data_IF_134079000178
#
_entry.id   IF_134079000178
#
_cell.length_a   1.000
_cell.length_b   1.000
_cell.length_c   1.000
_cell.angle_alpha   90.00
_cell.angle_beta   90.00
_cell.angle_gamma   90.00
#
_symmetry.space_group_name_H-M   'P 1'
#
loop_
_entity.id
_entity.type
_entity.pdbx_description
1 polymer ?
#
# COMPACT_ATOMS: atom_id res chain seq x y z
N UNK A 1 -33.91 -21.15 -10.43
CA UNK A 1 -33.33 -20.07 -10.66
C UNK A 1 -32.32 -19.29 -9.49
N UNK A 2 -32.88 -19.58 -7.87
CA UNK A 2 -32.00 -18.69 -7.11
C UNK A 2 -31.15 -19.43 -6.54
N UNK A 3 -30.52 -20.83 -7.24
CA UNK A 3 -29.83 -21.40 -6.48
C UNK A 3 -28.39 -21.74 -7.73
N UNK A 4 -28.86 -21.47 -8.69
CA UNK A 4 -28.33 -21.00 -9.90
C UNK A 4 -27.39 -19.71 -10.18
N UNK A 5 -28.49 -18.63 -9.79
CA UNK A 5 -27.61 -17.49 -9.60
C UNK A 5 -26.42 -17.49 -8.47
N UNK A 6 -26.76 -17.94 -6.79
CA UNK A 6 -25.76 -18.48 -6.24
C UNK A 6 -24.49 -18.96 -6.68
N UNK A 7 -24.37 -19.93 -7.19
CA UNK A 7 -23.82 -20.76 -7.77
C UNK A 7 -23.21 -19.88 -8.79
N UNK A 8 -23.42 -19.11 -9.52
CA UNK A 8 -22.81 -18.55 -10.56
C UNK A 8 -21.93 -17.33 -9.52
N UNK A 9 -22.60 -16.32 -8.67
CA UNK A 9 -22.12 -15.52 -8.01
C UNK A 9 -21.01 -15.76 -6.99
N UNK A 10 -21.12 -17.49 -6.75
CA UNK A 10 -20.03 -18.00 -6.22
C UNK A 10 -18.75 -18.48 -7.19
N UNK A 11 -18.97 -18.29 -7.97
CA UNK A 11 -18.00 -18.69 -9.34
C UNK A 11 -17.50 -17.57 -9.65
N UNK A 12 -18.18 -16.56 -10.07
CA UNK A 12 -17.69 -15.15 -10.11
C UNK A 12 -16.79 -14.47 -9.46
N UNK A 13 -17.18 -14.85 -7.87
CA UNK A 13 -16.44 -14.31 -6.83
C UNK A 13 -15.00 -15.27 -6.96
N UNK A 14 -15.19 -16.67 -7.05
CA UNK A 14 -13.87 -17.19 -6.93
C UNK A 14 -13.01 -16.62 -8.15
N UNK A 15 -13.71 -16.22 -9.57
CA UNK A 15 -13.44 -16.23 -10.72
C UNK A 15 -13.06 -14.82 -10.73
N UNK A 16 -13.39 -13.62 -10.08
CA UNK A 16 -12.71 -12.74 -9.17
C UNK A 16 -10.84 -12.89 -9.24
N UNK A 17 -10.51 -13.86 -9.24
CA UNK A 17 -8.98 -13.48 -9.51
C UNK A 17 -9.14 -11.87 -10.15
N UNK A 18 -9.08 -11.45 -8.80
CA UNK A 18 -8.42 -10.07 -8.94
C UNK A 18 -7.01 -10.42 -9.59
N UNK A 19 -7.23 -9.94 -11.17
CA UNK A 19 -5.77 -9.96 -11.83
C UNK A 19 -4.25 -9.58 -10.64
N UNK A 20 -3.52 -10.62 -11.20
CA UNK A 20 -2.15 -10.79 -10.06
C UNK A 20 -1.64 -9.16 -10.01
N UNK A 21 -1.97 -8.31 -10.51
CA UNK A 21 -1.65 -6.93 -9.72
C UNK A 21 -2.69 -7.05 -8.38
N UNK A 22 -0.93 -6.63 -7.55
CA UNK A 22 -1.11 -5.57 -6.38
C UNK A 22 -1.95 -6.78 -5.51
N UNK A 23 -1.73 -7.99 -4.63
CA UNK A 23 -1.99 -8.02 -3.28
C UNK A 23 -1.56 -7.21 -2.11
N UNK A 24 -2.00 -6.77 -1.65
CA UNK A 24 -1.41 -5.80 -0.59
C UNK A 24 -0.26 -6.57 0.41
N UNK A 25 -1.07 -7.37 0.91
CA UNK A 25 -0.34 -8.91 2.03
C UNK A 25 0.86 -9.05 1.38
N UNK A 26 1.48 -9.79 -0.09
CA UNK A 26 2.43 -9.86 -0.47
C UNK A 26 3.68 -9.06 -0.30
N UNK A 27 3.30 -7.45 -0.43
CA UNK A 27 4.13 -6.26 -0.95
C UNK A 27 4.38 -6.45 0.78
N UNK A 28 3.62 -6.60 1.58
CA UNK A 28 4.19 -6.32 3.33
C UNK A 28 5.06 -6.97 3.45
N UNK A 29 4.71 -8.60 3.30
CA UNK A 29 5.46 -9.89 3.42
C UNK A 29 7.27 -9.82 2.85
N UNK A 30 6.74 -8.88 1.58
CA UNK A 30 8.74 -8.96 1.42
C UNK A 30 9.51 -7.54 1.58
N UNK A 31 8.73 -6.98 2.55
CA UNK A 31 9.66 -5.79 3.43
C UNK A 31 9.43 -5.64 5.03
N UNK A 32 8.56 -6.82 5.62
CA UNK A 32 8.75 -6.92 6.93
C UNK A 32 8.36 -8.63 7.35
N UNK A 33 9.11 -8.43 8.27
CA UNK A 33 8.81 -10.03 8.87
C UNK A 33 7.55 -10.57 8.87
N UNK A 34 6.83 -11.39 9.21
CA UNK A 34 5.33 -11.70 9.67
C UNK A 34 4.43 -11.59 11.44
N UNK A 35 5.62 -11.73 12.11
CA UNK A 35 5.49 -11.37 13.64
C UNK A 35 4.99 -9.68 13.88
N UNK A 36 5.88 -8.94 12.78
CA UNK A 36 5.70 -7.68 13.25
C UNK A 36 4.68 -7.29 12.28
N UNK A 37 4.54 -7.96 11.04
CA UNK A 37 3.41 -8.03 10.23
C UNK A 37 1.75 -8.39 11.27
N UNK A 38 1.67 -9.52 12.11
CA UNK A 38 0.73 -9.51 12.90
C UNK A 38 0.37 -8.63 13.70
N UNK A 39 1.14 -7.50 14.51
CA UNK A 39 1.41 -6.40 15.29
C UNK A 39 0.78 -5.51 14.04
N UNK A 40 0.39 -5.30 13.71
CA UNK A 40 0.02 -4.08 12.83
C UNK A 40 -1.70 -4.12 12.56
N UNK A 41 -2.27 -2.99 12.67
CA UNK A 41 -4.03 -2.70 12.26
C UNK A 41 -4.01 -3.19 10.85
N UNK A 42 -5.06 -3.80 10.28
CA UNK A 42 -5.48 -4.28 8.64
C UNK A 42 -5.51 -2.64 8.10
N UNK A 43 -5.94 -1.64 9.03
CA UNK A 43 -6.11 0.22 8.07
C UNK A 43 -4.36 0.04 8.16
N UNK A 44 -3.52 0.00 8.91
CA UNK A 44 -2.32 0.56 8.78
C UNK A 44 -1.29 -0.07 7.50
N UNK A 45 -1.80 -1.63 7.70
CA UNK A 45 -1.46 -2.56 6.97
C UNK A 45 -1.76 -2.11 5.00
N UNK A 46 -3.32 -1.59 5.13
CA UNK A 46 -3.58 -1.43 3.66
C UNK A 46 -2.90 -0.22 3.10
N UNK A 47 -2.73 0.67 4.33
CA UNK A 47 -1.86 2.02 3.77
C UNK A 47 -0.41 2.20 3.40
N UNK A 48 0.19 0.64 3.96
CA UNK A 48 1.51 1.30 4.38
C UNK A 48 1.66 0.38 3.14
N UNK A 49 0.94 -0.66 2.43
CA UNK A 49 1.23 -1.74 0.98
C UNK A 49 1.30 -0.93 -0.06
N UNK A 50 0.09 0.72 -0.24
CA UNK A 50 -0.24 1.72 -0.93
C UNK A 50 1.43 2.20 -1.24
N UNK A 51 1.40 2.72 0.37
CA UNK A 51 3.15 3.85 0.30
C UNK A 51 4.15 3.02 -0.42
N UNK A 52 4.30 1.68 0.09
CA UNK A 52 5.31 0.88 -0.49
C UNK A 52 5.26 0.51 -2.12
N UNK A 53 4.32 0.51 -2.74
CA UNK A 53 4.07 0.48 -4.32
C UNK A 53 4.22 1.79 -5.16
N UNK A 54 3.98 2.84 -4.33
CA UNK A 54 4.11 4.25 -4.93
C UNK A 54 5.73 4.28 -4.34
N UNK A 55 6.22 4.06 -3.38
CA UNK A 55 7.81 4.04 -3.75
C UNK A 55 8.84 3.16 -4.43
N UNK A 56 8.01 2.10 -4.76
CA UNK A 56 9.19 1.24 -5.68
C UNK A 56 8.83 1.32 -6.90
N UNK A 57 7.68 2.22 -7.25
CA UNK A 57 7.49 2.99 -8.49
C UNK A 57 8.13 4.08 -8.64
N UNK A 58 8.83 4.26 -8.21
CA UNK A 58 9.18 6.08 -7.70
C UNK A 58 10.66 6.34 -8.28
N UNK A 59 11.28 6.93 -8.65
CA UNK A 59 12.68 7.47 -8.68
C UNK A 59 13.53 7.91 -7.82
N UNK A 60 12.65 8.41 -7.14
CA UNK A 60 12.91 9.29 -5.88
C UNK A 60 11.90 9.51 -4.84
N UNK A 61 12.28 9.97 -3.33
CA UNK A 61 11.35 10.04 -2.32
C UNK A 61 10.89 10.97 -2.49
N UNK A 62 11.21 12.01 -2.91
CA UNK A 62 10.30 13.20 -3.54
C UNK A 62 9.55 13.37 -4.07
N UNK A 63 9.86 12.02 -5.72
CA UNK A 63 8.59 12.29 -6.60
C UNK A 63 7.26 10.92 -5.78
N UNK A 64 7.98 10.03 -5.44
CA UNK A 64 6.74 9.55 -4.05
C UNK A 64 5.99 10.14 -3.26
N UNK A 65 6.68 11.07 -2.60
CA UNK A 65 5.99 12.02 -1.42
C UNK A 65 5.03 12.88 -2.49
N UNK A 66 5.04 13.28 -3.89
CA UNK A 66 4.53 13.92 -4.40
C UNK A 66 3.07 13.03 -5.07
N UNK A 67 3.07 12.21 -5.46
CA UNK A 67 1.94 11.43 -5.72
C UNK A 67 1.51 10.92 -4.13
N UNK A 68 2.00 10.33 -3.48
CA UNK A 68 1.27 10.03 -2.00
C UNK A 68 0.67 11.57 -1.35
N UNK A 69 1.08 12.51 -1.20
CA UNK A 69 0.61 13.93 -1.09
C UNK A 69 -0.06 14.69 -1.98
N UNK A 70 -0.49 13.95 -3.26
CA UNK A 70 -1.19 15.26 -4.12
C UNK A 70 -1.65 16.70 -3.59
N UNK A 71 -2.55 15.77 -3.23
CA UNK A 71 -3.66 16.54 -2.45
C UNK A 71 -3.65 17.81 -1.10
N UNK A 72 -2.88 17.25 -0.17
CA UNK A 72 -2.69 18.34 0.99
C UNK A 72 -1.52 18.71 1.04
N UNK A 73 -0.40 18.31 -0.41
CA UNK A 73 0.76 19.42 -0.67
C UNK A 73 0.14 20.96 -0.94
N UNK A 74 -0.71 20.66 -1.77
CA UNK A 74 -1.35 22.43 -2.08
C UNK A 74 -1.97 22.84 -1.49
N UNK A 75 -2.26 22.34 -0.16
CA UNK A 75 -2.84 23.85 1.20
C UNK A 75 -1.68 24.06 2.13
N UNK A 76 -0.40 23.42 1.80
CA UNK A 76 0.45 23.93 3.05
C UNK A 76 1.33 24.72 2.45
N UNK A 77 2.00 25.46 2.84
CA UNK A 77 2.99 26.66 3.08
C UNK A 77 4.15 25.83 2.79
N UNK A 78 4.71 25.07 3.49
CA UNK A 78 5.97 24.47 3.30
C UNK A 78 5.91 22.68 2.68
N UNK A 79 6.10 22.57 1.47
CA UNK A 79 6.72 21.03 0.61
C UNK A 79 7.23 20.29 0.82
N UNK A 80 7.90 19.90 2.61
CA UNK A 80 8.21 18.80 2.68
C UNK A 80 7.59 17.14 2.63
N UNK A 81 7.39 16.97 1.03
CA UNK A 81 6.82 15.74 1.25
C UNK A 81 7.32 14.80 1.50
N UNK A 82 9.04 14.95 1.08
CA UNK A 82 9.92 13.72 1.57
C UNK A 82 10.45 13.76 3.05
N UNK A 83 9.84 14.67 3.58
CA UNK A 83 10.35 14.15 5.18
C UNK A 83 9.15 13.76 5.66
N UNK A 84 7.58 14.06 5.32
CA UNK A 84 6.67 12.98 5.92
C UNK A 84 6.50 11.33 5.72
N UNK A 85 7.59 11.45 3.90
CA UNK A 85 7.42 9.97 3.81
C UNK A 85 8.06 9.48 4.63
N UNK A 86 9.58 10.12 4.68
CA UNK A 86 10.25 9.66 5.46
C UNK A 86 10.20 8.87 7.40
N UNK A 87 9.23 10.33 7.77
CA UNK A 87 9.17 9.79 8.73
C UNK A 87 7.63 9.06 9.28
N UNK A 88 6.94 8.65 7.89
CA UNK A 88 6.37 7.31 8.00
C UNK A 88 6.73 5.82 7.81
N UNK A 89 7.73 5.90 6.77
CA UNK A 89 8.21 4.79 6.99
C UNK A 89 9.20 4.27 8.19
N UNK A 90 9.78 5.07 8.72
CA UNK A 90 10.33 5.09 10.12
C UNK A 90 9.68 3.89 11.13
N UNK A 91 8.00 4.93 10.80
CA UNK A 91 7.31 3.95 11.80
C UNK A 91 7.23 2.34 11.57
N UNK A 92 7.62 2.15 10.81
CA UNK A 92 7.84 0.59 10.79
C UNK A 92 8.72 -0.21 10.18
N UNK A 93 10.06 0.70 10.95
CA UNK A 93 11.43 0.28 10.60
C UNK A 93 12.08 0.34 9.48
N UNK A 94 11.01 1.21 8.01
CA UNK A 94 11.68 0.89 6.72
C UNK A 94 12.15 1.88 6.37
N UNK A 95 13.27 1.91 5.30
CA UNK A 95 13.68 3.28 4.46
C UNK A 95 13.39 3.41 3.00
N UNK A 96 13.41 4.10 2.29
CA UNK A 96 13.04 4.28 0.96
C UNK A 96 13.96 3.35 0.13
N UNK A 97 15.76 3.88 0.31
CA UNK A 97 16.35 3.10 -0.28
C UNK A 97 16.69 1.95 0.13
N UNK A 98 15.96 1.13 0.61
CA UNK A 98 15.91 -0.20 0.57
C UNK A 98 14.69 -1.01 0.24
N UNK A 99 13.50 0.07 -0.40
CA UNK A 99 12.38 -0.48 -0.91
C UNK A 99 12.33 -1.47 -2.12
#
# INVERSE_FOLDING_TARGET
>A
LVGQEIQRLKHDWTGHQVTTAHNPQQVLKEVLAEDTLADIDLFDQAQLAEVITVCRGSKSMAEAGRKLFNVSRTKRTSNNDSHRLRSYLQKFGLVFGEL
#
